data_IF_215053597597
#
_entry.id   IF_215053597597
#
_cell.length_a   1.000
_cell.length_b   1.000
_cell.length_c   1.000
_cell.angle_alpha   90.00
_cell.angle_beta   90.00
_cell.angle_gamma   90.00
#
_symmetry.space_group_name_H-M   'P 1'
#
loop_
_entity.id
_entity.type
_entity.pdbx_description
1 polymer ?
#
# COMPACT_ATOMS: atom_id res chain seq x y z
N UNK A 1 36.59 -4.84 19.47
CA UNK A 1 36.99 -4.94 20.37
C UNK A 1 36.27 -5.53 21.38
N UNK A 2 36.99 -7.06 22.41
CA UNK A 2 36.35 -7.56 23.35
C UNK A 2 35.88 -6.73 24.47
N UNK A 3 35.10 -6.31 24.91
CA UNK A 3 35.12 -5.29 25.65
C UNK A 3 34.63 -6.45 27.32
N UNK A 4 35.68 -6.33 28.17
CA UNK A 4 35.72 -7.32 29.09
C UNK A 4 35.08 -6.12 30.52
N UNK A 5 34.01 -6.35 30.87
CA UNK A 5 32.84 -6.20 32.22
C UNK A 5 33.72 -6.72 33.22
N UNK A 6 34.47 -6.09 33.98
CA UNK A 6 34.79 -6.79 35.23
C UNK A 6 34.23 -6.50 36.53
N UNK A 7 33.21 -6.94 37.10
CA UNK A 7 32.45 -6.83 37.82
C UNK A 7 33.49 -8.01 39.62
N UNK A 8 33.75 -6.79 40.08
CA UNK A 8 34.22 -7.45 41.53
C UNK A 8 33.49 -7.85 42.40
N UNK A 9 33.41 -9.18 42.70
CA UNK A 9 32.53 -9.52 43.67
C UNK A 9 33.02 -9.67 45.09
N UNK A 10 32.18 -8.65 46.21
CA UNK A 10 32.83 -9.39 47.38
C UNK A 10 31.80 -10.01 48.14
N UNK A 11 32.88 -10.99 48.58
CA UNK A 11 32.32 -12.12 49.15
C UNK A 11 32.07 -11.87 50.22
N UNK A 12 30.70 -11.77 51.33
CA UNK A 12 30.95 -11.56 52.45
C UNK A 12 31.20 -12.90 53.18
N UNK A 13 32.17 -13.00 53.90
CA UNK A 13 33.02 -13.94 54.53
C UNK A 13 32.45 -15.09 54.69
N UNK A 14 32.04 -16.21 54.15
CA UNK A 14 31.87 -17.69 54.81
C UNK A 14 32.96 -18.20 54.04
N UNK A 15 33.81 -18.53 55.03
CA UNK A 15 35.28 -19.30 54.44
C UNK A 15 35.03 -20.58 53.68
N UNK A 16 35.12 -20.68 52.73
CA UNK A 16 35.05 -21.87 51.74
C UNK A 16 36.10 -22.63 51.99
N UNK A 17 36.06 -23.58 53.04
CA UNK A 17 37.42 -24.22 53.29
C UNK A 17 37.30 -25.96 52.75
N UNK A 18 37.86 -26.16 51.35
CA UNK A 18 38.10 -27.51 50.99
C UNK A 18 39.26 -28.09 51.30
N UNK A 19 38.73 -29.23 52.00
CA UNK A 19 40.09 -30.28 52.59
C UNK A 19 40.66 -31.37 51.47
N UNK A 20 42.30 -31.05 51.41
CA UNK A 20 42.70 -31.37 50.39
C UNK A 20 43.13 -33.03 51.05
N UNK A 21 42.89 -34.55 51.37
CA UNK A 21 43.69 -35.52 52.05
C UNK A 21 44.49 -35.82 51.48
N UNK A 22 45.66 -35.28 51.98
CA UNK A 22 46.92 -36.23 52.35
C UNK A 22 47.89 -34.91 52.90
N UNK A 23 48.14 -34.95 54.31
CA UNK A 23 48.84 -34.73 55.39
C UNK A 23 48.85 -33.56 55.40
N UNK A 24 48.12 -32.98 56.50
CA UNK A 24 48.43 -32.24 57.66
C UNK A 24 48.63 -30.65 57.17
N UNK A 25 48.11 -29.78 56.26
CA UNK A 25 47.77 -28.53 55.72
C UNK A 25 46.47 -28.09 55.48
N UNK A 26 45.67 -27.63 56.03
CA UNK A 26 44.50 -26.83 55.36
C UNK A 26 45.11 -25.64 54.48
N UNK A 27 44.99 -25.96 53.53
CA UNK A 27 44.52 -24.40 52.47
C UNK A 27 43.39 -24.44 52.31
N UNK A 28 43.05 -22.89 52.23
CA UNK A 28 42.18 -22.49 51.99
C UNK A 28 41.98 -21.64 50.26
N UNK A 29 41.41 -22.20 49.55
CA UNK A 29 41.51 -21.46 48.40
C UNK A 29 40.49 -20.89 48.25
N UNK A 30 40.50 -19.23 47.71
CA UNK A 30 39.44 -18.29 47.65
C UNK A 30 39.35 -17.86 46.04
N UNK A 31 37.92 -17.93 45.70
CA UNK A 31 37.57 -17.80 44.90
C UNK A 31 37.77 -16.16 44.87
N UNK A 32 38.36 -15.48 43.98
CA UNK A 32 38.49 -14.26 43.54
C UNK A 32 37.98 -13.84 42.29
N UNK A 33 36.58 -13.21 41.90
CA UNK A 33 36.48 -12.72 40.57
C UNK A 33 35.90 -13.54 40.18
N UNK A 34 34.66 -13.36 39.47
CA UNK A 34 34.02 -13.83 38.77
C UNK A 34 33.50 -12.72 37.50
N UNK A 35 34.34 -12.90 36.06
CA UNK A 35 33.90 -12.28 34.83
C UNK A 35 32.99 -12.89 34.31
N UNK A 36 32.27 -11.68 33.37
CA UNK A 36 31.45 -12.26 32.76
C UNK A 36 31.81 -11.93 31.18
N UNK A 37 32.61 -12.43 30.09
CA UNK A 37 33.02 -12.32 29.12
C UNK A 37 32.19 -11.99 27.89
N UNK A 38 31.71 -11.48 26.59
CA UNK A 38 31.02 -11.75 25.55
C UNK A 38 31.68 -11.60 24.72
N UNK A 39 31.57 -12.46 23.29
CA UNK A 39 32.30 -12.02 22.27
C UNK A 39 32.24 -10.82 21.31
N UNK A 40 31.54 -9.75 21.80
CA UNK A 40 31.08 -8.96 20.91
C UNK A 40 30.67 -9.06 19.60
N UNK A 41 30.27 -9.94 19.43
CA UNK A 41 29.39 -10.00 18.32
C UNK A 41 27.63 -10.07 18.00
N UNK A 42 27.51 -8.81 17.91
CA UNK A 42 25.77 -8.77 17.82
C UNK A 42 25.83 -9.14 16.48
N UNK A 43 25.16 -10.53 16.42
CA UNK A 43 24.61 -11.16 15.53
C UNK A 43 23.96 -10.48 14.39
N UNK A 44 24.58 -10.07 13.39
CA UNK A 44 24.35 -10.69 11.89
C UNK A 44 23.71 -12.06 11.66
N UNK A 45 21.65 -12.07 11.60
CA UNK A 45 21.37 -13.58 11.04
C UNK A 45 21.27 -14.63 13.08
N UNK A 46 21.01 -13.82 13.86
CA UNK A 46 20.48 -14.34 15.06
C UNK A 46 21.49 -15.36 15.67
N UNK A 47 23.00 -15.70 15.52
CA UNK A 47 24.16 -16.51 16.54
C UNK A 47 23.88 -15.59 17.45
N UNK A 48 23.43 -16.80 18.62
CA UNK A 48 23.51 -16.18 20.13
C UNK A 48 24.62 -15.97 20.58
N UNK A 49 25.17 -15.29 21.23
CA UNK A 49 26.42 -14.39 22.01
C UNK A 49 26.69 -15.32 22.89
N UNK A 50 27.78 -15.66 22.58
CA UNK A 50 28.68 -16.76 23.79
C UNK A 50 28.85 -16.01 25.06
N UNK A 51 28.86 -16.43 26.07
CA UNK A 51 28.83 -15.82 27.34
C UNK A 51 29.85 -16.62 28.38
N UNK A 52 31.05 -16.08 27.68
CA UNK A 52 32.41 -16.87 29.17
C UNK A 52 32.02 -16.41 30.48
N UNK A 53 31.99 -17.41 31.53
CA UNK A 53 32.18 -17.07 33.06
C UNK A 53 33.87 -17.29 33.61
N UNK A 54 34.32 -16.76 33.99
CA UNK A 54 35.57 -17.23 34.51
C UNK A 54 35.90 -17.12 35.66
N UNK A 55 36.58 -17.89 36.30
CA UNK A 55 36.81 -18.18 37.74
C UNK A 55 38.26 -18.30 38.33
N UNK A 56 38.55 -17.03 39.08
CA UNK A 56 40.07 -17.18 39.44
C UNK A 56 39.85 -17.32 40.52
N UNK A 57 40.84 -18.75 40.91
CA UNK A 57 41.14 -19.09 42.50
C UNK A 57 42.76 -18.71 42.55
N UNK A 58 43.00 -17.54 43.92
CA UNK A 58 44.13 -17.11 44.32
C UNK A 58 44.60 -18.32 45.67
N UNK A 59 45.18 -19.29 44.78
CA UNK A 59 46.20 -20.43 45.86
C UNK A 59 47.06 -19.14 46.43
N UNK A 60 47.01 -19.18 47.90
CA UNK A 60 47.85 -18.28 48.34
C UNK A 60 48.90 -19.33 49.15
N UNK A 61 50.41 -19.73 48.16
CA UNK A 61 51.45 -19.91 48.78
C UNK A 61 51.14 -21.82 48.56
N UNK A 62 51.56 -21.94 47.76
CA UNK A 62 52.37 -22.86 47.56
C UNK A 62 53.98 -23.34 47.45
N UNK A 63 54.30 -24.26 47.98
CA UNK A 63 56.28 -23.94 48.05
C UNK A 63 56.59 -25.21 47.01
N UNK A 64 57.34 -24.61 46.12
CA UNK A 64 57.18 -25.33 45.16
C UNK A 64 58.29 -26.38 45.69
N UNK A 65 57.26 -27.58 44.91
CA UNK A 65 57.70 -29.23 45.05
C UNK A 65 57.01 -30.13 44.79
N UNK A 66 57.94 -30.92 43.43
CA UNK A 66 57.71 -32.15 42.98
C UNK A 66 57.09 -33.38 43.82
N UNK A 67 55.22 -33.16 44.60
CA UNK A 67 55.27 -34.48 44.93
C UNK A 67 53.91 -34.69 43.97
N UNK A 68 54.03 -35.69 43.43
CA UNK A 68 52.90 -36.29 42.24
C UNK A 68 52.05 -37.15 43.26
N UNK A 69 51.06 -36.94 43.68
CA UNK A 69 49.90 -37.29 44.56
C UNK A 69 49.04 -38.69 43.67
N UNK A 70 49.09 -40.10 44.09
CA UNK A 70 49.02 -40.99 43.26
C UNK A 70 47.95 -41.65 44.68
N UNK A 71 46.56 -41.85 44.23
CA UNK A 71 45.33 -42.51 44.36
C UNK A 71 45.38 -43.98 44.06
N UNK A 72 45.15 -45.10 45.39
CA UNK A 72 45.01 -46.52 45.03
C UNK A 72 43.56 -46.64 44.86
N UNK A 73 43.45 -46.63 43.50
CA UNK A 73 42.50 -47.63 42.78
C UNK A 73 42.67 -47.09 41.19
N UNK A 74 42.53 -48.11 40.02
CA UNK A 74 42.76 -47.82 38.76
C UNK A 74 42.04 -48.82 38.02
N UNK A 75 40.86 -49.28 38.63
CA UNK A 75 39.95 -50.64 38.44
C UNK A 75 38.75 -50.82 38.13
N UNK A 76 37.89 -49.15 37.69
CA UNK A 76 36.86 -48.81 37.48
C UNK A 76 36.61 -47.16 37.24
N UNK A 77 35.75 -46.44 35.91
CA UNK A 77 35.73 -45.04 35.76
C UNK A 77 34.66 -44.63 36.75
N UNK A 78 35.48 -44.27 37.64
CA UNK A 78 34.58 -43.46 38.78
C UNK A 78 34.65 -42.51 37.78
N UNK A 79 33.11 -41.85 37.32
CA UNK A 79 32.56 -40.37 36.87
C UNK A 79 31.96 -39.57 37.32
N UNK A 80 32.03 -39.47 39.11
CA UNK A 80 32.01 -38.76 39.66
C UNK A 80 32.16 -37.10 39.57
N UNK A 81 31.24 -36.84 38.57
CA UNK A 81 31.26 -35.26 37.71
C UNK A 81 30.59 -34.29 38.96
N UNK A 82 31.28 -33.69 39.31
CA UNK A 82 30.85 -32.78 40.17
C UNK A 82 30.36 -31.52 39.07
N UNK A 83 29.22 -31.66 39.27
CA UNK A 83 27.85 -31.21 37.83
C UNK A 83 27.67 -29.56 38.45
N UNK A 84 28.00 -28.13 37.82
CA UNK A 84 28.01 -27.09 37.75
C UNK A 84 26.85 -26.91 36.73
N UNK A 85 25.51 -26.11 37.57
CA UNK A 85 24.33 -25.43 37.29
C UNK A 85 24.86 -24.04 36.90
N UNK A 86 24.28 -23.12 36.40
CA UNK A 86 23.61 -21.96 36.13
C UNK A 86 22.10 -22.00 36.03
N UNK A 87 21.40 -21.03 37.27
CA UNK A 87 20.13 -20.76 36.62
C UNK A 87 20.09 -19.28 36.70
N UNK A 88 19.05 -19.45 36.15
CA UNK A 88 18.20 -18.14 35.83
C UNK A 88 17.65 -17.39 37.75
N UNK A 89 16.64 -16.47 37.91
CA UNK A 89 15.98 -15.83 38.65
C UNK A 89 14.92 -16.84 39.15
N UNK A 90 14.56 -17.48 38.01
CA UNK A 90 13.29 -18.24 38.62
C UNK A 90 13.85 -19.57 39.01
N UNK A 91 15.33 -20.05 39.26
CA UNK A 91 15.75 -21.37 39.56
C UNK A 91 16.08 -22.37 38.38
N UNK A 92 15.18 -21.44 37.01
CA UNK A 92 15.48 -22.76 35.82
C UNK A 92 16.93 -22.37 35.26
N UNK A 93 17.34 -24.11 35.06
CA UNK A 93 18.85 -24.10 34.76
C UNK A 93 18.62 -24.09 32.98
N UNK A 94 20.19 -22.97 33.16
CA UNK A 94 19.87 -22.35 31.95
C UNK A 94 21.48 -22.64 31.15
N UNK A 95 22.34 -23.52 31.66
CA UNK A 95 23.79 -24.07 31.70
C UNK A 95 24.19 -25.13 32.41
N UNK A 96 24.35 -25.95 31.95
CA UNK A 96 25.43 -27.34 32.44
C UNK A 96 26.64 -27.40 32.09
N UNK A 97 27.63 -27.58 33.05
CA UNK A 97 28.73 -28.22 32.57
C UNK A 97 29.25 -29.51 33.39
N UNK A 98 29.99 -30.62 32.64
CA UNK A 98 29.92 -31.72 33.55
C UNK A 98 31.76 -32.32 32.52
N UNK A 99 32.98 -31.59 33.32
CA UNK A 99 33.90 -32.50 32.64
C UNK A 99 34.77 -32.92 33.48
N UNK A 100 35.02 -34.47 33.69
CA UNK A 100 36.03 -34.71 34.90
C UNK A 100 37.74 -34.32 35.02
N UNK A 101 37.91 -33.98 36.10
CA UNK A 101 39.24 -33.67 35.92
C UNK A 101 39.74 -34.66 35.77
N UNK A 102 41.04 -34.28 34.91
CA UNK A 102 42.34 -34.86 34.58
C UNK A 102 43.12 -34.49 34.80
N UNK A 103 44.05 -35.01 36.11
CA UNK A 103 44.80 -34.05 36.80
C UNK A 103 46.69 -34.83 36.68
N UNK A 104 46.94 -33.84 35.36
CA UNK A 104 47.97 -33.57 35.37
C UNK A 104 48.60 -31.93 34.67
N UNK A 105 49.04 -31.75 35.14
CA UNK A 105 49.51 -29.52 35.74
C UNK A 105 48.71 -29.05 36.32
N UNK A 106 49.14 -28.54 37.09
CA UNK A 106 48.46 -27.37 37.82
C UNK A 106 48.47 -26.14 36.81
N UNK A 107 46.81 -25.72 35.95
CA UNK A 107 47.66 -24.58 34.88
C UNK A 107 46.22 -23.85 35.88
N UNK A 108 46.68 -23.15 36.28
CA UNK A 108 46.45 -21.46 36.46
C UNK A 108 45.85 -20.71 35.55
N UNK A 109 45.07 -21.49 35.24
CA UNK A 109 43.95 -20.56 34.48
C UNK A 109 42.51 -21.10 34.29
N UNK A 110 41.50 -20.36 34.50
CA UNK A 110 40.04 -20.19 35.39
C UNK A 110 39.17 -20.86 33.96
N UNK A 111 38.38 -22.03 34.66
CA UNK A 111 36.78 -22.45 34.02
C UNK A 111 36.53 -21.31 32.96
N UNK A 112 36.35 -21.78 31.68
CA UNK A 112 35.10 -21.28 30.66
C UNK A 112 33.84 -22.03 30.78
N UNK A 113 32.87 -21.44 30.74
CA UNK A 113 31.46 -21.93 30.87
C UNK A 113 30.91 -21.07 29.59
N UNK A 114 29.76 -21.79 28.72
CA UNK A 114 29.80 -21.73 27.09
C UNK A 114 28.12 -21.83 27.73
N UNK A 115 27.14 -20.43 27.48
CA UNK A 115 25.98 -20.32 27.74
C UNK A 115 25.05 -20.26 26.28
N UNK A 116 24.79 -21.39 26.19
CA UNK A 116 24.60 -21.15 24.44
C UNK A 116 22.72 -20.74 23.96
N UNK A 117 22.33 -19.31 24.78
CA UNK A 117 20.91 -18.93 24.73
C UNK A 117 21.03 -17.40 25.92
N UNK A 118 20.62 -16.76 24.90
CA UNK A 118 20.88 -15.30 25.06
C UNK A 118 19.64 -14.99 26.39
N UNK A 119 20.00 -14.41 27.37
CA UNK A 119 18.72 -14.11 28.03
C UNK A 119 17.86 -12.92 28.18
N UNK A 120 16.94 -12.70 28.11
CA UNK A 120 15.92 -12.31 27.45
C UNK A 120 15.12 -11.22 28.08
N UNK A 121 15.51 -11.21 29.76
CA UNK A 121 15.06 -10.72 30.73
C UNK A 121 16.26 -10.42 31.75
N UNK A 122 16.48 -9.05 32.47
CA UNK A 122 17.36 -8.67 33.63
C UNK A 122 16.94 -9.47 34.68
N UNK A 123 18.01 -9.76 35.38
CA UNK A 123 17.89 -10.66 36.55
C UNK A 123 18.66 -11.22 37.16
N UNK A 124 18.59 -11.99 38.48
CA UNK A 124 20.14 -12.43 38.80
C UNK A 124 20.40 -13.83 38.84
N UNK A 125 21.39 -14.24 38.39
CA UNK A 125 21.82 -15.33 38.58
C UNK A 125 22.53 -16.02 39.23
N UNK A 126 22.09 -17.37 39.93
CA UNK A 126 22.73 -17.85 41.09
C UNK A 126 23.86 -19.23 40.34
N UNK A 127 25.14 -18.88 41.22
CA UNK A 127 25.44 -20.45 40.91
C UNK A 127 25.58 -21.13 41.93
N UNK A 128 24.81 -22.39 41.70
CA UNK A 128 25.16 -23.67 42.96
C UNK A 128 26.17 -24.89 42.10
N UNK A 129 26.68 -25.70 43.69
CA UNK A 129 26.97 -26.87 43.79
C UNK A 129 25.81 -27.66 44.08
N UNK A 130 25.54 -28.85 43.64
CA UNK A 130 24.94 -30.13 43.66
C UNK A 130 25.94 -31.03 43.98
N UNK A 131 25.50 -31.38 45.03
CA UNK A 131 25.92 -33.20 45.27
C UNK A 131 24.73 -34.25 44.50
N UNK A 132 25.75 -34.90 43.29
CA UNK A 132 24.55 -35.83 43.02
C UNK A 132 24.17 -36.88 43.86
N UNK A 133 22.74 -37.21 44.36
CA UNK A 133 21.76 -38.17 45.10
C UNK A 133 22.32 -39.35 45.29
N UNK A 134 23.33 -39.46 45.92
CA UNK A 134 23.64 -40.72 46.15
C UNK A 134 23.37 -41.00 47.50
N UNK A 135 22.18 -42.28 48.02
CA UNK A 135 22.42 -42.42 49.58
C UNK A 135 23.09 -43.22 50.38
N UNK A 136 24.16 -43.79 49.99
CA UNK A 136 25.05 -44.26 50.63
C UNK A 136 26.37 -43.26 50.67
N UNK A 137 26.72 -43.39 51.98
CA UNK A 137 27.92 -41.88 51.90
C UNK A 137 29.01 -43.02 51.92
N UNK A 138 29.94 -42.73 50.75
CA UNK A 138 31.73 -43.17 50.43
C UNK A 138 32.52 -42.65 51.26
N UNK A 139 32.54 -43.21 52.23
CA UNK A 139 34.01 -42.95 53.20
C UNK A 139 33.61 -41.90 54.62
N UNK A 140 32.39 -42.13 55.49
CA UNK A 140 32.94 -42.10 57.03
C UNK A 140 34.87 -41.85 57.22
N UNK A 141 34.94 -40.60 56.82
CA UNK A 141 35.69 -39.38 57.94
C UNK A 141 35.62 -38.03 58.06
N UNK A 142 34.74 -37.49 58.47
CA UNK A 142 34.53 -36.41 59.36
C UNK A 142 34.31 -34.88 58.62
N UNK A 143 33.79 -34.84 57.37
CA UNK A 143 33.29 -33.51 56.74
C UNK A 143 31.40 -33.86 56.37
N UNK A 144 30.72 -33.44 57.24
CA UNK A 144 29.49 -33.31 57.12
C UNK A 144 29.26 -31.98 56.13
N UNK A 145 29.09 -31.93 54.74
CA UNK A 145 28.91 -31.31 53.60
C UNK A 145 26.90 -31.19 54.30
N UNK A 146 26.56 -30.26 54.66
CA UNK A 146 25.28 -29.90 54.57
C UNK A 146 24.36 -30.41 53.25
N UNK A 147 23.41 -31.51 53.19
CA UNK A 147 22.30 -31.44 52.09
C UNK A 147 21.35 -30.15 51.83
N UNK A 148 22.22 -29.15 52.00
CA UNK A 148 21.49 -28.09 51.49
C UNK A 148 21.96 -27.02 50.05
N UNK A 149 21.89 -27.34 49.19
CA UNK A 149 21.76 -26.53 47.84
C UNK A 149 22.64 -24.78 48.52
N UNK A 150 24.07 -25.18 48.63
CA UNK A 150 24.74 -24.18 49.03
C UNK A 150 25.06 -22.97 48.10
N UNK A 151 24.19 -22.01 48.25
CA UNK A 151 24.86 -20.81 47.04
C UNK A 151 26.25 -20.46 47.33
N UNK A 152 27.43 -20.36 47.10
CA UNK A 152 29.13 -20.11 46.44
C UNK A 152 28.93 -18.79 46.73
N UNK A 153 27.72 -18.15 45.93
CA UNK A 153 27.54 -17.01 45.48
C UNK A 153 25.92 -16.12 44.42
N UNK A 154 25.81 -15.25 45.07
CA UNK A 154 24.57 -15.33 43.97
C UNK A 154 25.11 -13.13 43.56
N UNK A 155 25.09 -12.82 42.20
CA UNK A 155 25.07 -11.64 41.68
C UNK A 155 24.02 -11.21 40.58
N UNK A 156 23.53 -9.89 40.88
CA UNK A 156 22.75 -9.34 39.69
C UNK A 156 23.57 -9.03 38.50
N UNK A 157 23.47 -9.37 37.05
CA UNK A 157 24.27 -8.90 35.92
C UNK A 157 22.70 -8.22 35.16
N UNK A 158 23.29 -6.87 34.71
CA UNK A 158 21.86 -6.17 34.15
C UNK A 158 22.24 -7.00 32.86
N UNK A 159 21.80 -7.24 31.92
CA UNK A 159 22.14 -7.61 31.03
C UNK A 159 22.01 -6.63 29.62
N UNK A 160 21.36 -5.71 29.84
CA UNK A 160 21.25 -4.61 29.56
C UNK A 160 23.03 -3.38 29.36
N UNK A 161 23.48 -3.56 30.50
CA UNK A 161 24.48 -3.38 30.95
C UNK A 161 26.04 -3.86 30.25
N UNK A 162 25.71 -4.98 29.93
CA UNK A 162 27.03 -6.34 29.51
C UNK A 162 27.09 -5.69 27.86
N UNK A 163 26.35 -4.63 27.10
CA UNK A 163 26.11 -4.57 25.86
C UNK A 163 25.94 -3.04 25.38
N UNK A 164 26.17 -1.56 26.03
CA UNK A 164 25.87 -0.62 25.59
C UNK A 164 25.73 0.07 24.12
N UNK A 165 26.26 -1.24 23.31
CA UNK A 165 26.44 -0.85 22.14
C UNK A 165 25.58 -1.63 21.33
N UNK A 166 25.01 -2.67 21.77
CA UNK A 166 23.86 -3.54 21.42
C UNK A 166 22.53 -2.33 21.42
N UNK A 167 22.50 -0.97 20.77
CA UNK A 167 20.97 -0.68 20.36
C UNK A 167 20.49 -1.59 19.65
N UNK A 168 19.26 -2.10 20.25
CA UNK A 168 18.27 -2.64 19.30
C UNK A 168 18.54 -1.86 17.50
N UNK A 169 18.86 -2.25 16.81
CA UNK A 169 18.75 -1.52 15.23
C UNK A 169 17.19 -1.21 15.56
N UNK A 170 17.05 0.14 15.22
CA UNK A 170 15.78 0.57 15.17
C UNK A 170 15.02 0.06 14.19
N UNK A 171 13.82 -0.79 14.82
CA UNK A 171 12.96 -1.13 13.65
C UNK A 171 12.27 0.17 12.77
N UNK A 172 12.08 0.15 11.58
CA UNK A 172 11.19 1.46 11.31
C UNK A 172 9.97 1.01 11.60
N UNK A 173 8.91 1.94 12.48
CA UNK A 173 7.68 1.79 12.83
C UNK A 173 6.88 2.85 12.10
N UNK A 174 7.29 3.59 11.41
CA UNK A 174 6.81 4.85 10.11
C UNK A 174 6.49 4.65 9.22
N UNK A 175 4.78 4.42 9.25
CA UNK A 175 4.07 4.12 8.13
C UNK A 175 4.14 5.17 6.74
N UNK A 176 4.61 4.35 5.68
CA UNK A 176 4.51 4.63 4.72
C UNK A 176 3.26 6.27 4.48
N UNK A 177 3.70 7.49 4.16
CA UNK A 177 2.61 8.15 3.80
C UNK A 177 2.54 8.85 2.17
N UNK A 178 1.46 8.77 1.58
CA UNK A 178 1.15 9.27 0.36
C UNK A 178 1.28 11.18 0.54
N UNK A 179 2.79 11.28 -0.26
CA UNK A 179 3.13 12.71 0.33
C UNK A 179 2.31 13.45 -1.32
N UNK A 180 2.45 13.34 -2.57
CA UNK A 180 1.81 13.51 -3.29
C UNK A 180 0.60 12.48 -4.61
N UNK A 181 -0.50 13.32 -4.46
CA UNK A 181 -1.66 12.46 -5.30
C UNK A 181 -1.95 13.14 -6.54
N UNK A 182 -2.01 13.09 -7.67
CA UNK A 182 -2.63 13.78 -8.37
C UNK A 182 -3.20 12.69 -9.76
N UNK A 183 -4.44 13.47 -10.01
CA UNK A 183 -5.05 12.73 -11.42
C UNK A 183 -5.36 13.55 -13.20
N UNK A 184 -5.14 13.00 -13.57
CA UNK A 184 -5.49 13.32 -15.01
C UNK A 184 -5.97 12.81 -15.67
N UNK A 185 -6.40 13.17 -17.25
CA UNK A 185 -6.97 12.60 -18.09
C UNK A 185 -5.91 12.85 -19.61
N UNK A 186 -6.12 12.08 -20.58
CA UNK A 186 -5.21 12.11 -21.74
C UNK A 186 -6.11 13.21 -22.93
N UNK A 187 -7.31 13.29 -22.58
CA UNK A 187 -7.99 14.26 -23.38
C UNK A 187 -7.46 15.45 -23.62
N UNK A 188 -7.75 16.20 -24.43
CA UNK A 188 -7.65 18.06 -24.73
C UNK A 188 -7.81 18.33 -23.48
N UNK A 189 -8.85 18.29 -22.86
CA UNK A 189 -9.22 18.97 -22.07
C UNK A 189 -9.08 17.74 -21.07
N UNK A 190 -7.41 18.33 -20.23
CA UNK A 190 -6.93 16.88 -19.24
C UNK A 190 -7.74 17.34 -17.46
N UNK A 191 -9.10 17.56 -17.21
CA UNK A 191 -10.08 17.48 -16.34
C UNK A 191 -11.27 16.79 -16.98
N UNK A 192 -11.28 16.24 -18.36
CA UNK A 192 -12.38 15.40 -18.59
C UNK A 192 -11.82 14.30 -19.37
N UNK A 193 -12.75 13.20 -19.09
CA UNK A 193 -12.28 12.09 -19.94
C UNK A 193 -14.05 11.38 -20.35
N UNK A 194 -13.62 11.05 -21.99
CA UNK A 194 -14.51 10.28 -22.91
C UNK A 194 -14.07 8.76 -22.80
N UNK A 195 -14.82 8.39 -23.53
CA UNK A 195 -14.35 6.63 -24.23
C UNK A 195 -13.22 6.62 -24.88
N UNK A 196 -12.60 5.50 -24.60
CA UNK A 196 -10.84 5.78 -25.01
C UNK A 196 -9.81 6.53 -24.68
N UNK A 197 -10.42 7.57 -23.48
CA UNK A 197 -9.74 7.97 -22.85
C UNK A 197 -9.13 7.43 -21.40
N UNK A 198 -7.70 7.91 -21.08
CA UNK A 198 -6.98 7.16 -20.38
C UNK A 198 -7.05 7.74 -19.11
N UNK A 199 -7.21 7.72 -17.95
CA UNK A 199 -6.90 8.25 -16.30
C UNK A 199 -5.92 8.12 -15.94
N UNK A 200 -5.47 8.46 -15.15
CA UNK A 200 -3.98 8.04 -14.68
C UNK A 200 -3.87 8.55 -13.43
N UNK A 201 -3.48 8.12 -12.39
CA UNK A 201 -3.12 8.92 -11.44
C UNK A 201 -1.89 8.80 -11.27
N UNK A 202 -0.74 9.77 -10.76
CA UNK A 202 0.22 9.50 -9.98
C UNK A 202 0.73 10.04 -8.48
N UNK A 203 1.42 9.34 -7.99
CA UNK A 203 1.10 9.01 -6.36
C UNK A 203 2.57 9.04 -6.29
N UNK A 204 3.46 9.81 -5.22
CA UNK A 204 4.44 9.36 -4.10
C UNK A 204 4.07 9.47 -2.82
N UNK A 205 5.09 8.48 -2.35
CA UNK A 205 5.34 8.33 -0.78
C UNK A 205 6.28 8.92 -0.50
N UNK A 206 6.54 9.42 1.35
CA UNK A 206 6.88 9.31 2.25
C UNK A 206 8.62 8.52 2.03
N UNK A 207 8.72 7.15 1.50
CA UNK A 207 9.59 6.26 1.39
C UNK A 207 8.91 5.41 0.41
N UNK A 208 9.95 4.69 0.49
CA UNK A 208 9.76 3.36 -0.46
C UNK A 208 8.71 2.30 -0.01
N UNK A 209 8.13 1.93 -0.83
CA UNK A 209 7.11 0.85 -0.85
C UNK A 209 7.82 -0.41 -0.75
N UNK A 210 7.47 -1.62 -0.14
CA UNK A 210 8.18 -3.01 -0.31
C UNK A 210 7.16 -3.93 -1.01
N UNK A 211 6.03 -3.31 -0.95
CA UNK A 211 4.68 -3.72 -1.95
C UNK A 211 3.93 -2.91 -2.65
N UNK A 212 3.54 -3.15 -3.78
CA UNK A 212 3.14 -2.43 -5.12
C UNK A 212 1.80 -1.73 -4.37
N UNK A 213 0.81 -1.17 -4.58
CA UNK A 213 -0.12 -0.25 -3.89
C UNK A 213 -1.03 -0.56 -4.81
N UNK A 214 -2.47 -1.40 -4.77
CA UNK A 214 -3.95 -1.34 -4.63
C UNK A 214 -4.90 -0.64 -5.07
N UNK A 215 -5.08 0.29 -6.28
CA UNK A 215 -5.78 0.80 -6.74
C UNK A 215 -6.83 0.65 -7.44
N UNK A 216 -7.91 1.32 -7.25
CA UNK A 216 -9.39 1.66 -7.51
C UNK A 216 -9.12 2.65 -8.00
N UNK A 217 -9.97 2.70 -9.30
CA UNK A 217 -10.16 4.20 -10.29
C UNK A 217 -11.30 3.46 -11.29
N UNK A 218 -12.54 5.28 -11.48
CA UNK A 218 -13.42 4.82 -11.67
C UNK A 218 -14.39 3.61 -11.83
N UNK A 219 -14.18 3.62 -10.37
CA UNK A 219 -15.17 1.75 -10.44
C UNK A 219 -14.28 0.59 -10.62
N UNK A 220 -13.06 0.91 -11.03
CA UNK A 220 -12.38 -0.43 -11.75
C UNK A 220 -10.97 -1.10 -11.13
N UNK A 221 -10.64 -1.83 -11.04
CA UNK A 221 -9.14 -2.09 -10.70
C UNK A 221 -8.12 -1.29 -11.68
N UNK A 222 -7.24 -0.71 -11.33
CA UNK A 222 -6.38 -0.11 -11.98
C UNK A 222 -5.31 -1.02 -12.35
N UNK A 223 -4.24 -0.30 -13.64
CA UNK A 223 -3.18 -1.20 -13.86
C UNK A 223 -2.12 -0.30 -13.25
N UNK A 224 -1.38 -0.91 -12.39
CA UNK A 224 -0.23 0.10 -11.20
C UNK A 224 1.07 -0.44 -11.90
N UNK A 225 1.76 0.47 -12.03
CA UNK A 225 3.10 0.79 -12.44
C UNK A 225 3.84 2.03 -11.63
N UNK A 226 5.25 1.27 -11.42
CA UNK A 226 6.03 2.25 -10.32
C UNK A 226 7.17 1.14 -9.73
N UNK A 227 8.12 1.75 -9.04
CA UNK A 227 8.53 1.16 -8.06
C UNK A 227 9.21 2.53 -6.78
N UNK A 228 9.64 1.66 -6.28
CA UNK A 228 10.30 2.45 -4.56
C UNK A 228 9.12 3.74 -4.11
N UNK A 229 9.71 5.20 -4.40
CA UNK A 229 8.48 6.10 -3.46
C UNK A 229 7.59 6.41 -4.93
N UNK A 230 7.96 6.01 -5.72
CA UNK A 230 7.14 6.68 -7.30
C UNK A 230 6.19 5.65 -7.83
N UNK A 231 4.83 6.01 -8.27
CA UNK A 231 4.28 5.56 -8.82
C UNK A 231 3.07 5.63 -9.47
N UNK A 232 1.87 4.91 -10.28
CA UNK A 232 1.35 5.43 -11.25
C UNK A 232 0.29 4.77 -11.30
N UNK A 233 -1.33 5.16 -11.25
CA UNK A 233 -2.32 3.55 -11.42
C UNK A 233 -2.87 4.29 -13.09
N UNK A 234 -3.36 3.82 -13.66
CA UNK A 234 -3.89 4.04 -14.63
C UNK A 234 -5.08 2.95 -15.15
N UNK A 235 -6.84 3.64 -15.63
CA UNK A 235 -8.12 3.12 -16.34
C UNK A 235 -8.28 3.76 -17.28
N UNK A 236 -8.61 3.03 -18.65
CA UNK A 236 -8.98 3.19 -19.76
C UNK A 236 -10.62 3.36 -19.58
N UNK A 237 -11.34 4.56 -20.26
CA UNK A 237 -12.93 4.86 -20.06
C UNK A 237 -13.00 3.78 -21.03
N UNK A 238 -13.90 3.48 -20.84
CA UNK A 238 -15.18 1.85 -21.13
C UNK A 238 -16.89 3.10 -21.61
N UNK A 239 -17.51 2.22 -22.22
CA UNK A 239 -18.30 2.15 -22.06
C UNK A 239 -19.60 2.14 -21.38
N UNK A 240 -18.91 1.04 -20.42
CA UNK A 240 -19.42 0.60 -18.83
C UNK A 240 -18.61 1.38 -17.81
N UNK A 241 -17.66 2.17 -18.38
CA UNK A 241 -17.14 3.20 -17.02
C UNK A 241 -18.36 4.05 -16.24
N UNK A 242 -18.44 4.23 -14.86
CA UNK A 242 -19.53 5.13 -14.49
C UNK A 242 -19.21 6.67 -15.33
N UNK A 243 -20.28 7.35 -15.37
CA UNK A 243 -20.71 8.72 -15.62
C UNK A 243 -20.14 9.70 -14.23
N UNK A 244 -19.71 10.90 -14.53
CA UNK A 244 -19.34 11.80 -13.57
C UNK A 244 -18.03 11.56 -12.81
N UNK A 245 -17.92 11.89 -11.26
CA UNK A 245 -16.57 11.88 -11.59
C UNK A 245 -15.61 10.98 -11.17
N UNK A 246 -14.63 10.96 -11.58
CA UNK A 246 -13.65 9.61 -12.04
C UNK A 246 -13.40 9.45 -10.01
N UNK A 247 -13.85 8.89 -9.04
CA UNK A 247 -13.20 8.34 -7.84
C UNK A 247 -12.31 7.71 -8.35
N UNK A 248 -11.22 7.50 -6.96
CA UNK A 248 -10.08 6.45 -6.92
C UNK A 248 -10.02 5.74 -4.76
N UNK A 249 -9.58 4.89 -4.83
CA UNK A 249 -8.67 4.25 -3.49
C UNK A 249 -7.50 4.29 -3.76
N UNK A 250 -6.66 4.23 -3.04
CA UNK A 250 -4.86 3.86 -3.20
C UNK A 250 -5.36 3.23 -1.41
N UNK A 251 -4.87 2.08 -1.63
CA UNK A 251 -4.57 1.25 -0.45
C UNK A 251 -3.89 0.18 -0.60
N UNK A 252 -3.85 -1.15 0.86
CA UNK A 252 -2.61 -2.34 0.53
C UNK A 252 -1.37 -2.01 0.70
N UNK A 253 -1.01 -0.59 0.51
CA UNK A 253 0.47 -0.52 0.24
C UNK A 253 1.16 -0.64 1.97
N UNK A 254 2.34 -1.24 1.58
CA UNK A 254 3.52 -1.02 2.64
C UNK A 254 5.04 -0.61 2.75
N UNK A 255 5.68 -0.41 3.22
CA UNK A 255 7.41 0.07 3.54
C UNK A 255 8.04 -1.50 3.17
N UNK A 256 9.39 -1.21 2.96
CA UNK A 256 10.32 -2.58 3.42
C UNK A 256 10.05 -3.22 4.68
N UNK A 257 9.78 -2.41 5.68
CA UNK A 257 9.08 -2.85 7.39
C UNK A 257 8.42 -3.96 7.81
N UNK A 258 7.07 -3.16 6.68
CA UNK A 258 6.11 -3.89 6.37
C UNK A 258 4.90 -3.33 7.47
N UNK A 259 5.01 -1.88 7.40
CA UNK A 259 3.98 -1.04 8.22
C UNK A 259 3.64 -0.63 7.01
N UNK A 260 1.73 -0.67 7.79
CA UNK A 260 0.71 0.09 6.96
C UNK A 260 0.92 1.11 6.37
N UNK A 261 0.83 1.86 5.31
CA UNK A 261 -0.02 2.57 4.98
C UNK A 261 -1.81 3.37 5.01
N UNK A 262 -2.41 4.25 4.92
CA UNK A 262 -3.63 4.77 5.20
C UNK A 262 -3.94 4.85 3.99
N UNK A 263 -5.37 4.01 4.08
CA UNK A 263 -6.06 4.75 2.50
C UNK A 263 -6.32 6.27 1.66
N UNK A 264 -6.29 6.21 0.47
CA UNK A 264 -6.26 7.58 0.27
C UNK A 264 -7.05 7.90 -0.82
N UNK A 265 -8.04 8.44 -0.65
CA UNK A 265 -9.08 8.78 -1.65
C UNK A 265 -9.55 10.29 -2.52
N UNK A 266 -8.53 11.01 -2.33
CA UNK A 266 -8.34 12.38 -2.67
C UNK A 266 -7.16 12.66 -2.83
N UNK A 267 -7.08 13.64 -3.92
CA UNK A 267 -6.29 13.86 -4.32
C UNK A 267 -5.46 15.50 -3.34
N UNK A 268 -3.71 15.50 -3.32
CA UNK A 268 -3.12 16.39 -2.74
C UNK A 268 -3.40 17.84 -3.38
N UNK A 269 -3.24 17.73 -4.66
CA UNK A 269 -3.04 19.37 -5.39
C UNK A 269 -5.03 19.93 -5.54
N UNK A 270 -5.85 18.66 -5.43
CA UNK A 270 -7.17 19.32 -5.86
C UNK A 270 -7.17 19.07 -7.42
N UNK A 271 -6.73 18.53 -8.61
CA UNK A 271 -6.67 18.28 -9.53
C UNK A 271 -7.82 16.79 -9.18
N UNK A 272 -9.03 16.72 -10.35
CA UNK A 272 -9.99 16.22 -10.57
C UNK A 272 -10.11 15.60 -12.16
N UNK A 273 -10.85 14.62 -12.29
CA UNK A 273 -11.29 14.26 -13.60
C UNK A 273 -12.66 13.80 -13.74
N UNK A 274 -13.95 14.59 -14.80
CA UNK A 274 -14.70 14.21 -14.66
C UNK A 274 -15.27 13.13 -16.24
N UNK A 275 -15.93 12.13 -15.88
CA UNK A 275 -16.06 10.92 -17.46
C UNK A 275 -16.89 11.70 -17.67
N UNK A 276 -17.33 11.81 -18.73
CA UNK A 276 -18.00 12.05 -19.88
C UNK A 276 -18.38 11.47 -21.00
N UNK A 277 -19.30 10.54 -21.24
CA UNK A 277 -19.28 9.83 -22.39
C UNK A 277 -20.58 9.97 -22.99
N UNK A 278 -21.54 10.98 -22.87
CA UNK A 278 -22.49 11.43 -23.51
C UNK A 278 -22.35 11.77 -24.68
N UNK A 279 -23.05 11.67 -25.59
CA UNK A 279 -23.26 11.99 -26.97
C UNK A 279 -23.71 13.26 -27.03
N UNK A 280 -24.24 14.56 -26.98
CA UNK A 280 -24.70 15.63 -27.53
C UNK A 280 -26.01 15.03 -28.38
N UNK A 281 -27.34 15.22 -27.93
CA UNK A 281 -28.35 15.20 -29.10
C UNK A 281 -28.97 16.34 -29.64
N UNK A 282 -29.18 16.03 -30.85
CA UNK A 282 -29.27 17.41 -31.74
C UNK A 282 -30.92 17.17 -31.94
N UNK A 283 -31.63 18.36 -32.02
CA UNK A 283 -33.07 18.60 -32.51
C UNK A 283 -32.98 19.99 -33.44
N UNK A 284 -34.08 19.93 -34.54
CA UNK A 284 -34.22 21.20 -35.54
C UNK A 284 -36.15 21.13 -34.93
N UNK A 285 -36.21 22.46 -35.27
CA UNK A 285 -37.50 22.74 -35.03
C UNK A 285 -37.80 24.67 -35.64
N UNK A 286 -39.14 24.78 -35.99
CA UNK A 286 -39.26 26.35 -36.54
C UNK A 286 -40.39 26.54 -35.59
N UNK A 287 -40.59 28.00 -35.55
CA UNK A 287 -41.94 29.07 -34.85
C UNK A 287 -43.29 28.72 -36.26
N UNK A 288 -42.91 28.47 -37.77
CA UNK A 288 -43.67 28.33 -38.42
C UNK A 288 -44.23 26.48 -39.05
N UNK A 289 -45.27 26.27 -38.80
CA UNK A 289 -45.99 24.87 -39.38
C UNK A 289 -46.24 24.90 -40.85
N UNK A 290 -45.90 23.54 -41.25
CA UNK A 290 -46.41 23.29 -42.88
C UNK A 290 -47.29 23.07 -43.11
N UNK A 291 -48.03 23.18 -44.40
CA UNK A 291 -47.56 23.78 -45.59
C UNK A 291 -47.51 25.44 -45.05
N UNK A 292 -46.49 26.09 -45.36
CA UNK A 292 -46.37 27.54 -45.55
C UNK A 292 -45.94 28.39 -46.68
N UNK A 293 -46.47 29.65 -46.60
CA UNK A 293 -46.18 30.91 -47.80
C UNK A 293 -44.97 31.86 -47.02
N UNK A 294 -44.43 30.97 -45.64
CA UNK A 294 -43.98 32.22 -45.41
C UNK A 294 -42.36 32.05 -45.60
N UNK A 295 -41.46 33.32 -45.57
CA UNK A 295 -40.07 33.40 -46.08
C UNK A 295 -39.56 34.65 -45.51
N UNK A 296 -38.23 34.46 -45.33
CA UNK A 296 -37.78 33.28 -44.71
C UNK A 296 -38.20 32.40 -43.95
N UNK A 297 -37.67 31.24 -43.63
CA UNK A 297 -38.37 30.10 -43.09
C UNK A 297 -37.29 30.59 -41.63
N UNK A 298 -37.99 30.46 -40.42
CA UNK A 298 -36.90 30.25 -38.51
C UNK A 298 -36.73 29.26 -38.48
N UNK A 299 -35.76 28.42 -37.95
CA UNK A 299 -35.24 27.20 -37.46
C UNK A 299 -34.31 27.56 -36.58
N UNK A 300 -34.57 27.17 -35.81
CA UNK A 300 -33.37 26.62 -34.08
C UNK A 300 -33.20 25.47 -34.42
N UNK A 301 -31.78 24.87 -33.83
CA UNK A 301 -30.91 24.31 -33.26
C UNK A 301 -31.27 23.69 -31.77
N UNK A 302 -31.18 22.95 -30.92
CA UNK A 302 -31.12 22.68 -30.05
C UNK A 302 -30.17 21.39 -29.68
N UNK A 303 -28.95 21.50 -28.69
CA UNK A 303 -28.06 20.39 -28.58
C UNK A 303 -28.32 20.12 -26.54
N UNK A 304 -28.50 18.81 -26.17
CA UNK A 304 -28.85 18.73 -24.80
C UNK A 304 -27.55 19.36 -24.22
N UNK A 305 -26.76 19.43 -24.52
CA UNK A 305 -25.18 19.91 -23.70
C UNK A 305 -24.80 21.32 -24.83
N UNK A 306 -23.92 21.86 -24.34
CA UNK A 306 -23.02 22.59 -24.96
C UNK A 306 -21.95 22.34 -25.99
N UNK A 307 -22.19 22.83 -27.40
CA UNK A 307 -21.06 22.54 -27.55
C UNK A 307 -20.44 23.43 -28.48
N UNK A 308 -19.29 22.89 -29.33
CA UNK A 308 -18.20 23.79 -30.35
C UNK A 308 -18.20 23.03 -31.56
N UNK A 309 -18.12 23.90 -32.73
CA UNK A 309 -17.09 23.90 -33.54
C UNK A 309 -18.69 23.63 -34.69
N UNK A 310 -19.31 23.53 -34.38
CA UNK A 310 -21.22 23.81 -34.84
C UNK A 310 -21.24 25.19 -35.90
N UNK A 311 -21.14 24.68 -37.23
CA UNK A 311 -21.17 26.17 -37.76
C UNK A 311 -22.08 26.30 -39.25
N UNK A 312 -22.44 27.07 -39.87
CA UNK A 312 -23.18 27.19 -41.17
C UNK A 312 -23.04 25.84 -41.98
N UNK A 313 -21.70 25.59 -42.38
CA UNK A 313 -21.27 24.57 -42.87
C UNK A 313 -21.44 23.27 -43.50
N UNK A 314 -21.92 23.03 -41.64
CA UNK A 314 -22.40 21.61 -41.34
C UNK A 314 -23.55 21.17 -41.49
N UNK A 315 -24.60 22.19 -42.19
CA UNK A 315 -26.26 22.28 -42.38
C UNK A 315 -26.01 22.05 -44.26
N UNK A 316 -26.52 20.12 -43.93
CA UNK A 316 -26.99 20.10 -45.66
C UNK A 316 -28.53 20.55 -46.19
N UNK A 317 -28.44 21.27 -46.86
CA UNK A 317 -30.19 22.02 -46.71
C UNK A 317 -30.55 21.92 -48.66
N UNK A 318 -31.51 21.63 -48.67
CA UNK A 318 -32.15 21.27 -49.99
C UNK A 318 -33.61 21.78 -49.91
N UNK A 319 -34.23 22.45 -50.98
CA UNK A 319 -34.93 23.61 -51.90
C UNK A 319 -34.77 24.92 -51.30
N UNK A 320 -33.92 25.11 -50.41
CA UNK A 320 -33.77 26.44 -49.70
C UNK A 320 -32.39 26.70 -49.39
N UNK A 321 -32.17 28.33 -49.20
CA UNK A 321 -30.89 28.80 -49.12
C UNK A 321 -30.45 29.33 -47.61
N UNK A 322 -29.50 29.45 -46.90
CA UNK A 322 -29.29 29.31 -45.32
C UNK A 322 -28.53 31.07 -45.27
N UNK A 323 -29.81 31.75 -44.35
CA UNK A 323 -29.05 33.27 -43.90
C UNK A 323 -29.11 33.25 -42.73
N UNK A 324 -28.75 34.17 -41.73
CA UNK A 324 -28.48 34.24 -40.64
C UNK A 324 -28.12 33.77 -39.51
N UNK A 325 -26.75 32.90 -40.06
CA UNK A 325 -26.61 31.67 -38.63
C UNK A 325 -26.00 32.33 -37.69
N UNK A 326 -26.49 32.11 -36.32
CA UNK A 326 -26.33 32.68 -35.06
C UNK A 326 -26.26 31.64 -34.16
N UNK A 327 -26.04 31.96 -33.00
CA UNK A 327 -25.99 30.98 -31.61
C UNK A 327 -24.74 30.61 -31.29
N UNK A 328 -24.59 29.95 -30.28
CA UNK A 328 -23.66 29.74 -29.33
C UNK A 328 -24.12 28.70 -28.30
N UNK A 329 -23.10 27.76 -27.37
CA UNK A 329 -23.43 26.21 -26.83
C UNK A 329 -24.46 25.64 -27.02
N UNK A 330 -25.43 25.43 -26.46
CA UNK A 330 -26.51 24.41 -26.70
C UNK A 330 -27.88 25.49 -27.77
N UNK A 331 -27.61 26.42 -28.19
CA UNK A 331 -28.41 27.29 -28.70
C UNK A 331 -27.96 27.29 -29.72
N UNK A 332 -28.47 27.29 -31.37
CA UNK A 332 -28.66 28.16 -32.60
C UNK A 332 -29.93 28.28 -33.49
N UNK A 333 -29.84 29.52 -34.33
CA UNK A 333 -30.37 30.01 -35.14
C UNK A 333 -30.32 29.87 -36.42
N UNK A 334 -31.07 29.81 -37.74
CA UNK A 334 -30.37 30.66 -38.81
C UNK A 334 -32.15 30.47 -40.15
N UNK A 335 -32.06 31.35 -40.96
CA UNK A 335 -32.96 31.62 -41.47
C UNK A 335 -33.22 30.52 -42.95
N UNK A 336 -34.41 29.94 -43.39
CA UNK A 336 -34.12 29.24 -44.63
C UNK A 336 -34.51 30.00 -45.60
N UNK A 337 -34.13 30.64 -46.74
CA UNK A 337 -34.97 31.01 -48.14
C UNK A 337 -35.43 30.39 -48.61
N UNK A 338 -36.58 29.89 -49.23
CA UNK A 338 -36.87 28.34 -50.00
C UNK A 338 -36.66 29.20 -51.47
N UNK A 339 -36.45 28.28 -52.58
CA UNK A 339 -36.10 28.61 -53.46
C UNK A 339 -37.48 28.83 -54.92
N UNK A 340 -38.42 28.11 -54.36
CA UNK A 340 -39.85 27.95 -54.84
C UNK A 340 -40.57 27.24 -53.98
N UNK A 341 -41.37 26.96 -54.62
CA UNK A 341 -42.79 26.15 -53.95
C UNK A 341 -42.00 24.29 -53.96
N UNK A 342 -41.97 23.82 -53.05
CA UNK A 342 -41.70 22.47 -52.77
C UNK A 342 -41.17 22.34 -51.88
N UNK A 343 -41.06 20.97 -51.30
CA UNK A 343 -40.13 20.81 -49.56
C UNK A 343 -38.70 21.13 -49.83
N UNK A 344 -38.57 21.81 -48.46
CA UNK A 344 -37.65 22.43 -47.96
C UNK A 344 -37.15 21.73 -46.34
N UNK A 345 -35.53 20.76 -46.79
CA UNK A 345 -35.18 19.94 -45.84
C UNK A 345 -34.02 20.68 -45.31
N UNK A 346 -33.53 20.43 -43.90
CA UNK A 346 -32.32 20.28 -43.57
C UNK A 346 -31.86 19.47 -42.48
N UNK A 347 -30.77 18.44 -42.85
CA UNK A 347 -29.53 17.84 -42.23
C UNK A 347 -28.92 18.57 -41.41
N UNK A 348 -28.35 17.73 -40.33
CA UNK A 348 -27.11 17.83 -39.32
C UNK A 348 -26.91 16.53 -39.24
N UNK A 349 -25.44 15.89 -39.30
CA UNK A 349 -24.89 15.33 -39.26
C UNK A 349 -24.21 14.54 -37.73
N UNK A 350 -24.29 13.14 -37.90
CA UNK A 350 -23.56 13.18 -36.09
C UNK A 350 -21.68 13.61 -36.17
N UNK A 351 -21.77 13.77 -35.08
CA UNK A 351 -19.99 14.32 -35.41
C UNK A 351 -19.39 15.39 -35.52
N UNK A 352 -20.34 16.34 -36.27
CA UNK A 352 -19.97 17.93 -36.48
C UNK A 352 -20.07 19.30 -35.52
N UNK A 353 -20.15 18.76 -34.28
CA UNK A 353 -20.36 19.45 -33.28
C UNK A 353 -19.77 18.35 -32.29
N UNK A 354 -18.77 19.02 -31.28
CA UNK A 354 -18.56 18.70 -29.92
C UNK A 354 -18.60 19.10 -28.90
N UNK A 355 -18.65 18.33 -27.49
CA UNK A 355 -18.88 18.51 -25.88
C UNK A 355 -17.72 18.82 -25.76
N UNK A 356 -17.41 19.38 -24.53
CA UNK A 356 -16.31 20.25 -23.56
C UNK A 356 -14.82 18.58 -23.54
N UNK A 357 -15.75 17.63 -23.37
CA UNK A 357 -15.10 15.93 -23.45
C UNK A 357 -14.99 15.57 -24.41
N UNK A 358 -14.84 16.30 -26.00
CA UNK A 358 -14.62 15.91 -27.40
C UNK A 358 -15.84 14.70 -27.86
N UNK A 359 -17.05 14.63 -27.00
CA UNK A 359 -17.78 13.39 -27.56
C UNK A 359 -18.86 14.50 -29.03
N UNK A 360 -18.93 13.52 -30.00
CA UNK A 360 -19.54 14.16 -31.39
C UNK A 360 -21.19 14.13 -30.66
N UNK A 361 -21.76 15.28 -31.18
CA UNK A 361 -23.57 15.51 -31.31
C UNK A 361 -23.94 13.77 -32.15
N UNK A 362 -24.74 13.63 -31.96
CA UNK A 362 -25.48 12.36 -32.61
C UNK A 362 -26.34 13.35 -33.34
N UNK A 363 -26.54 12.11 -34.73
CA UNK A 363 -27.67 13.34 -36.12
C UNK A 363 -28.67 13.69 -35.46
N UNK A 364 -29.27 14.37 -36.27
CA UNK A 364 -30.73 14.86 -35.91
C UNK A 364 -31.89 14.47 -36.77
N UNK A 365 -32.50 14.08 -35.97
CA UNK A 365 -34.13 13.99 -37.23
C UNK A 365 -34.07 14.95 -38.38
N UNK A 366 -34.12 14.44 -39.60
CA UNK A 366 -34.33 15.49 -40.95
C UNK A 366 -35.73 16.33 -40.37
N UNK A 367 -35.14 17.87 -40.74
CA UNK A 367 -36.64 18.96 -40.72
C UNK A 367 -36.79 19.18 -42.30
N UNK A 368 -38.26 18.63 -41.94
CA UNK A 368 -38.90 18.97 -43.71
C UNK A 368 -39.91 19.27 -43.20
N UNK A 369 -40.59 20.80 -43.93
CA UNK A 369 -41.69 21.58 -44.33
C UNK A 369 -41.66 22.05 -45.79
N UNK A 370 -42.89 22.01 -46.06
CA UNK A 370 -43.79 22.15 -47.58
C UNK A 370 -43.68 23.51 -47.47
N UNK A 371 -43.24 23.86 -48.40
CA UNK A 371 -43.39 25.71 -49.31
C UNK A 371 -44.12 26.07 -50.11
N UNK A 372 -45.25 26.68 -50.01
CA UNK A 372 -45.92 26.99 -51.18
C UNK A 372 -46.53 28.49 -51.41
N UNK A 373 -45.83 29.12 -52.02
CA UNK A 373 -46.35 30.47 -52.20
C UNK A 373 -47.33 30.97 -53.65
N UNK A 374 -47.41 30.09 -54.17
CA UNK A 374 -48.48 29.73 -55.26
C UNK A 374 -49.78 30.17 -54.47
N UNK A 375 -50.53 30.98 -54.99
CA UNK A 375 -52.14 30.92 -54.87
C UNK A 375 -53.14 30.18 -55.37
N UNK A 376 -54.49 30.29 -55.02
CA UNK A 376 -55.53 29.50 -55.58
C UNK A 376 -55.64 30.37 -57.37
N UNK A 377 -55.43 29.68 -57.87
CA UNK A 377 -56.26 30.07 -59.46
C UNK A 377 -58.10 29.88 -59.83
N UNK A 378 -58.59 30.66 -60.58
CA UNK A 378 -59.97 30.28 -60.65
C UNK A 378 -60.29 30.11 -61.88
N UNK A 379 -61.08 29.41 -62.10
CA UNK A 379 -61.03 28.93 -63.57
C UNK A 379 -63.46 28.92 -63.71
N UNK A 380 -64.02 29.87 -64.82
CA UNK A 380 -65.12 29.56 -64.86
C UNK A 380 -65.16 28.80 -66.15
N UNK A 381 -66.53 27.77 -66.08
CA UNK A 381 -66.74 26.88 -67.20
C UNK A 381 -68.18 27.40 -67.39
N UNK A 382 -68.96 26.49 -68.80
CA UNK A 382 -70.09 26.62 -68.87
C UNK A 382 -69.84 25.19 -69.69
N UNK A 383 -70.76 24.51 -69.61
CA UNK A 383 -71.25 22.97 -70.31
C UNK A 383 -71.97 23.54 -71.49
N UNK A 384 -72.34 24.66 -71.75
CA UNK A 384 -73.51 25.23 -72.81
C UNK A 384 -72.42 26.26 -73.91
N UNK A 385 -72.31 26.08 -74.88
CA UNK A 385 -72.09 27.36 -75.98
C UNK A 385 -72.90 28.11 -76.35
N UNK A 386 -72.48 29.55 -76.29
CA UNK A 386 -73.13 30.71 -76.83
C UNK A 386 -73.27 30.56 -77.93
N UNK A 387 -74.35 31.61 -78.74
CA UNK A 387 -75.34 31.84 -77.50
C UNK A 387 -76.22 30.99 -77.24
N UNK A 388 -77.18 31.20 -76.30
CA UNK A 388 -77.96 29.77 -75.44
C UNK A 388 -79.07 30.00 -74.87
N UNK A 389 -80.50 29.71 -74.85
CA UNK A 389 -81.46 30.17 -74.07
C UNK A 389 -81.67 28.65 -72.82
N UNK A 390 -80.61 28.32 -72.36
CA UNK A 390 -80.95 27.34 -71.42
C UNK A 390 -80.57 28.05 -70.17
N UNK A 391 -81.99 27.54 -69.15
CA UNK A 391 -82.29 28.54 -67.88
C UNK A 391 -82.29 27.71 -66.57
N UNK A 392 -81.90 27.56 -66.01
CA UNK A 392 -80.57 28.35 -65.80
C UNK A 392 -78.95 27.85 -66.46
N UNK A 393 -78.09 29.19 -66.83
CA UNK A 393 -76.63 28.46 -67.60
C UNK A 393 -76.13 27.85 -66.22
N UNK A 394 -75.78 26.45 -66.48
CA UNK A 394 -74.53 25.79 -65.85
C UNK A 394 -73.30 26.44 -65.97
N UNK A 395 -73.00 26.87 -64.75
CA UNK A 395 -71.20 26.98 -64.54
C UNK A 395 -70.75 26.51 -63.15
N UNK A 396 -69.65 26.23 -63.81
CA UNK A 396 -68.84 25.71 -62.85
C UNK A 396 -67.67 25.90 -62.62
N UNK A 397 -67.48 26.51 -61.29
CA UNK A 397 -65.64 27.24 -60.97
C UNK A 397 -64.74 26.19 -60.43
N UNK A 398 -63.93 26.06 -60.98
CA UNK A 398 -62.76 25.12 -60.40
C UNK A 398 -61.38 25.77 -59.66
N UNK A 399 -60.80 25.07 -58.99
CA UNK A 399 -59.86 26.17 -58.23
C UNK A 399 -58.54 25.07 -58.47
N UNK A 400 -57.39 25.81 -58.85
CA UNK A 400 -56.00 24.84 -58.87
C UNK A 400 -55.61 24.08 -57.54
N UNK A 401 -55.94 24.30 -56.30
CA UNK A 401 -55.76 23.84 -55.20
C UNK A 401 -56.93 24.38 -54.03
N UNK A 402 -56.94 23.66 -52.80
CA UNK A 402 -57.85 24.18 -52.13
C UNK A 402 -57.69 25.10 -51.29
N UNK A 403 -59.53 25.59 -51.28
CA UNK A 403 -59.59 27.33 -50.78
C UNK A 403 -60.63 26.95 -49.33
N UNK A 404 -60.08 27.54 -48.74
CA UNK A 404 -60.81 27.53 -46.91
C UNK A 404 -61.18 28.47 -46.91
#
# INVERSE_FOLDING_TARGET
MPKSLSATLAILCASLVIFFASGLATHAATLSGVSLVTDGQCGLNGSSDTFSLNMNASASEFPSVDETITFPDSSTQDQDVDIFYVTDAANVVIGRYAQGFVTSQAVVGGAFFSVNQRPTVSGNFTVRLVDELDRTPDLALGATFSTSNTILGSTSFDAAALDPDCVPVPTDTTAPQASSVTIQSNNTTTSMAKVGDTVTLQMTFSESLGTAPSVTLIGQTASVAGSGTSWSASVTVTSSSPQGAATFSISGYKDDAGNTGTTVTSTTNGSSVTVDRTSPSTSLASSVSGPTNTSPIPVTVSFTEAVSGFTAADLTVSGATVSNFAGSGSSYSFDLTPSGDGTVTVDIAGGVAQDAAGNGNTAATQFSIVYDQSGPSTSLASSVSGPTNTSPIPVTVSFTEAVS
#
